data_IF_879394051328
#
_entry.id   IF_879394051328
#
_cell.length_a   1.000
_cell.length_b   1.000
_cell.length_c   1.000
_cell.angle_alpha   90.00
_cell.angle_beta   90.00
_cell.angle_gamma   90.00
#
_symmetry.space_group_name_H-M   'P 1'
#
loop_
_entity.id
_entity.type
_entity.pdbx_description
1 polymer ?
#
# COMPACT_ATOMS: atom_id res chain seq x y z
N UNK A 1 -33.79 -38.92 16.31
CA UNK A 1 -33.03 -40.22 16.52
C UNK A 1 -32.12 -40.31 17.63
N UNK A 2 -32.28 -41.33 18.66
CA UNK A 2 -31.18 -40.99 19.65
C UNK A 2 -30.42 -41.93 19.98
N UNK A 3 -29.21 -42.25 20.93
CA UNK A 3 -28.25 -42.83 21.05
C UNK A 3 -27.20 -41.73 21.45
N UNK A 4 -26.27 -41.49 22.34
CA UNK A 4 -26.10 -42.25 23.64
C UNK A 4 -25.50 -43.66 23.75
N UNK A 5 -23.79 -43.92 24.65
CA UNK A 5 -23.24 -43.78 25.56
C UNK A 5 -21.61 -43.47 25.34
N UNK A 6 -20.76 -42.96 26.36
CA UNK A 6 -20.46 -42.92 27.60
C UNK A 6 -18.86 -44.13 27.80
N UNK A 7 -18.13 -43.93 28.73
CA UNK A 7 -16.66 -44.36 29.59
C UNK A 7 -15.74 -44.74 28.99
N UNK A 8 -14.36 -44.80 29.34
CA UNK A 8 -13.82 -45.14 30.56
C UNK A 8 -12.26 -44.57 30.64
N UNK A 9 -11.92 -43.80 31.48
CA UNK A 9 -10.43 -43.90 32.30
C UNK A 9 -9.13 -44.30 31.45
N UNK A 10 -7.73 -43.94 32.06
CA UNK A 10 -7.20 -43.81 32.79
C UNK A 10 -5.87 -42.81 33.19
N UNK A 11 -5.48 -42.27 34.16
CA UNK A 11 -4.54 -41.47 34.94
C UNK A 11 -3.01 -41.90 35.12
N UNK A 12 -2.22 -42.01 34.80
CA UNK A 12 -0.76 -42.60 35.39
C UNK A 12 0.02 -41.31 35.58
N UNK A 13 0.46 -41.42 37.23
CA UNK A 13 1.22 -40.85 37.95
C UNK A 13 2.31 -41.19 38.20
N UNK A 14 3.49 -40.91 37.64
CA UNK A 14 4.58 -41.34 38.59
C UNK A 14 5.68 -41.01 39.36
N UNK A 15 5.85 -40.94 40.67
CA UNK A 15 6.48 -40.21 41.35
C UNK A 15 7.11 -41.66 42.08
N UNK A 16 8.85 -41.60 41.99
CA UNK A 16 9.64 -41.93 43.31
C UNK A 16 10.87 -41.25 43.36
N UNK A 17 11.11 -40.18 44.31
CA UNK A 17 11.90 -40.82 45.45
C UNK A 17 13.08 -41.40 45.71
N UNK A 18 14.47 -41.09 45.99
CA UNK A 18 14.73 -40.24 46.51
C UNK A 18 16.34 -40.98 47.48
N UNK A 19 17.10 -39.93 47.88
CA UNK A 19 18.28 -40.28 48.97
C UNK A 19 19.80 -40.37 48.44
N UNK A 20 20.58 -40.20 48.47
CA UNK A 20 21.48 -38.95 49.68
C UNK A 20 23.15 -38.99 49.62
N UNK A 21 23.22 -38.04 50.99
CA UNK A 21 24.55 -37.57 50.53
C UNK A 21 26.05 -37.88 50.68
N UNK A 22 26.92 -37.61 50.58
CA UNK A 22 28.27 -37.97 51.08
C UNK A 22 29.60 -38.28 50.08
N UNK A 23 30.80 -37.88 50.10
CA UNK A 23 31.71 -37.64 50.57
C UNK A 23 32.77 -36.53 50.15
N UNK A 24 33.50 -36.27 50.47
CA UNK A 24 34.66 -34.76 50.27
C UNK A 24 36.02 -35.65 49.90
N UNK A 25 36.77 -34.54 49.48
CA UNK A 25 38.47 -34.16 49.43
C UNK A 25 38.67 -34.31 47.87
N UNK A 26 39.55 -33.24 47.28
CA UNK A 26 40.82 -32.74 47.79
C UNK A 26 41.34 -31.22 46.99
N UNK A 27 41.30 -30.26 47.31
CA UNK A 27 42.19 -29.14 47.34
C UNK A 27 43.08 -29.15 45.67
N UNK A 28 42.59 -27.24 45.47
CA UNK A 28 43.65 -26.27 45.37
C UNK A 28 44.32 -26.34 43.42
N UNK A 29 44.23 -25.27 43.09
CA UNK A 29 45.14 -23.95 43.55
C UNK A 29 44.08 -22.85 42.14
N UNK A 30 43.99 -21.61 42.86
CA UNK A 30 44.21 -20.35 41.90
C UNK A 30 44.43 -19.86 40.80
N UNK A 31 43.91 -18.69 40.49
CA UNK A 31 43.37 -17.62 41.08
C UNK A 31 43.14 -16.35 39.09
N UNK A 32 42.46 -15.65 39.51
CA UNK A 32 42.24 -14.20 38.21
C UNK A 32 40.96 -14.18 37.63
N UNK A 33 39.85 -13.78 38.46
CA UNK A 33 39.21 -12.98 37.84
C UNK A 33 38.34 -11.37 38.88
N UNK A 34 38.75 -10.56 38.41
CA UNK A 34 38.39 -9.10 38.42
C UNK A 34 36.66 -9.49 37.59
N UNK A 35 36.15 -8.96 39.37
CA UNK A 35 35.02 -8.05 39.14
C UNK A 35 34.81 -7.28 39.95
N UNK A 36 35.19 -6.14 39.33
CA UNK A 36 34.19 -4.99 40.43
C UNK A 36 32.97 -5.66 41.12
N UNK A 37 32.98 -6.01 42.41
CA UNK A 37 31.65 -6.54 42.99
C UNK A 37 31.57 -5.10 44.23
N UNK A 38 30.93 -4.93 44.48
CA UNK A 38 30.03 -4.00 45.59
C UNK A 38 30.64 -4.74 46.39
N UNK A 39 31.56 -3.78 47.85
CA UNK A 39 32.03 -4.76 49.36
C UNK A 39 30.86 -4.78 49.86
N UNK A 40 30.23 -6.13 50.52
CA UNK A 40 30.01 -6.14 51.59
C UNK A 40 30.37 -5.75 52.85
N UNK A 41 29.81 -4.85 53.40
CA UNK A 41 30.59 -4.25 54.74
C UNK A 41 30.77 -5.40 55.91
N UNK A 42 32.03 -5.43 56.08
CA UNK A 42 32.76 -6.15 57.16
C UNK A 42 31.50 -6.80 58.36
N UNK A 43 31.38 -7.95 58.26
CA UNK A 43 30.61 -8.40 58.99
C UNK A 43 30.28 -8.04 60.33
N UNK A 44 29.59 -7.10 60.62
CA UNK A 44 30.08 -6.48 62.11
C UNK A 44 28.87 -5.48 62.01
N UNK A 45 29.00 -4.33 60.76
CA UNK A 45 28.38 -3.02 60.22
C UNK A 45 27.24 -2.52 60.87
N UNK A 46 26.41 -1.53 61.13
CA UNK A 46 25.23 -1.73 61.53
C UNK A 46 24.39 -1.15 59.71
N UNK A 47 23.46 -1.33 59.03
CA UNK A 47 22.86 -1.42 57.97
C UNK A 47 22.78 0.35 57.72
N UNK A 48 23.33 0.98 56.51
CA UNK A 48 23.12 2.22 56.39
C UNK A 48 21.93 2.89 56.39
N UNK A 49 21.94 4.07 56.91
CA UNK A 49 21.15 4.88 57.84
C UNK A 49 19.67 4.79 56.44
N UNK A 50 18.58 4.81 57.28
CA UNK A 50 17.56 4.84 56.11
C UNK A 50 16.71 6.15 56.17
N UNK A 51 15.87 6.76 55.50
CA UNK A 51 15.50 8.17 54.94
C UNK A 51 15.17 8.91 56.86
N UNK A 52 15.92 10.03 56.52
CA UNK A 52 15.37 10.67 57.51
C UNK A 52 16.30 10.99 58.76
N UNK A 53 17.55 10.03 58.36
CA UNK A 53 18.85 9.59 59.57
C UNK A 53 19.89 10.79 59.26
N UNK A 54 20.75 11.05 60.15
CA UNK A 54 21.70 11.80 60.02
C UNK A 54 22.64 10.97 58.96
N UNK A 55 23.25 12.18 58.43
CA UNK A 55 24.66 12.04 57.00
C UNK A 55 25.34 13.11 57.34
N UNK A 56 26.96 12.42 57.17
CA UNK A 56 27.74 13.22 55.98
C UNK A 56 28.25 13.59 54.58
N UNK A 57 28.04 12.52 54.04
CA UNK A 57 28.02 12.60 53.15
C UNK A 57 27.25 11.02 52.35
N UNK A 58 26.65 11.30 50.54
CA UNK A 58 25.43 10.44 50.08
C UNK A 58 26.36 8.79 50.60
N UNK A 59 27.93 8.36 50.77
CA UNK A 59 28.40 7.35 51.17
C UNK A 59 27.98 6.64 52.27
N UNK A 60 27.09 7.55 53.23
CA UNK A 60 26.76 7.27 54.32
C UNK A 60 25.09 6.75 54.17
N UNK A 61 24.56 6.87 53.24
CA UNK A 61 22.93 7.05 53.23
C UNK A 61 22.47 5.22 52.41
N UNK A 62 21.32 4.54 52.94
CA UNK A 62 21.32 3.11 51.61
C UNK A 62 21.01 3.69 50.61
N UNK A 63 20.01 5.04 49.93
CA UNK A 63 19.82 5.86 49.21
C UNK A 63 21.15 5.94 48.15
N UNK A 64 22.65 6.39 48.92
CA UNK A 64 23.46 7.03 48.37
C UNK A 64 23.05 8.41 48.51
N UNK A 65 22.12 9.03 49.05
CA UNK A 65 21.68 10.50 48.95
C UNK A 65 21.95 10.99 50.29
N UNK A 66 22.47 12.31 50.11
CA UNK A 66 22.40 12.53 51.90
C UNK A 66 22.06 14.49 51.16
N UNK A 67 21.06 14.69 51.72
CA UNK A 67 20.47 15.88 51.26
C UNK A 67 20.31 16.81 53.07
N UNK A 68 20.80 17.59 52.90
CA UNK A 68 20.62 18.69 54.01
C UNK A 68 21.04 18.09 55.54
N UNK A 69 21.94 16.95 55.48
CA UNK A 69 22.68 16.45 56.27
C UNK A 69 22.34 14.91 56.70
N UNK A 70 20.89 14.97 55.93
CA UNK A 70 20.09 13.82 56.40
C UNK A 70 20.02 13.11 55.18
N UNK A 71 19.64 11.57 55.44
CA UNK A 71 19.36 10.78 54.16
C UNK A 71 18.04 11.21 53.82
N UNK A 72 18.07 11.09 52.14
CA UNK A 72 16.56 11.53 51.17
C UNK A 72 16.60 9.93 50.53
N UNK A 73 15.43 9.81 50.44
CA UNK A 73 15.00 8.79 49.43
C UNK A 73 15.75 8.94 48.00
N UNK A 74 15.53 7.41 47.57
CA UNK A 74 16.03 7.19 46.07
C UNK A 74 15.50 8.14 45.22
N UNK A 75 15.61 8.72 43.99
CA UNK A 75 14.84 9.51 43.01
C UNK A 75 15.34 9.48 41.92
N UNK A 76 14.49 9.49 41.31
CA UNK A 76 14.53 9.06 39.56
C UNK A 76 15.99 10.33 39.24
N UNK A 77 16.15 11.19 39.60
CA UNK A 77 16.71 12.84 39.27
C UNK A 77 17.83 12.90 40.23
N UNK A 78 18.56 12.37 41.06
CA UNK A 78 19.04 12.75 41.95
C UNK A 78 20.30 12.74 42.13
N UNK A 79 21.31 12.17 40.72
CA UNK A 79 22.41 12.18 40.49
C UNK A 79 23.65 10.93 40.49
N UNK A 80 22.29 10.02 41.20
CA UNK A 80 23.45 9.01 42.04
C UNK A 80 22.55 7.67 41.40
N UNK A 81 22.99 6.76 41.13
CA UNK A 81 22.71 5.48 40.23
C UNK A 81 22.30 4.71 41.25
N UNK A 82 21.17 4.47 41.67
CA UNK A 82 20.30 3.90 43.19
C UNK A 82 19.26 3.10 42.53
N UNK A 83 18.71 2.53 43.72
CA UNK A 83 17.21 1.85 43.03
C UNK A 83 17.52 0.54 42.25
N UNK A 84 16.60 0.54 41.23
CA UNK A 84 16.40 -0.05 40.23
C UNK A 84 16.91 0.58 38.91
N UNK A 85 18.01 1.50 39.02
CA UNK A 85 18.41 2.43 37.86
C UNK A 85 19.27 1.69 37.05
N UNK A 86 19.77 1.64 35.73
CA UNK A 86 20.61 1.39 35.05
C UNK A 86 21.63 1.96 34.69
N UNK A 87 21.62 3.11 34.70
CA UNK A 87 22.60 4.36 34.37
C UNK A 87 22.52 5.39 35.44
N UNK A 88 23.51 6.69 35.80
CA UNK A 88 22.85 7.32 36.62
C UNK A 88 21.59 8.25 36.28
N UNK A 89 20.44 8.34 37.20
CA UNK A 89 19.14 8.85 37.08
C UNK A 89 18.37 8.15 35.61
N UNK A 90 18.54 7.05 35.48
CA UNK A 90 17.92 6.38 33.85
C UNK A 90 18.10 4.84 34.27
N UNK A 91 16.94 4.75 33.28
CA UNK A 91 16.85 2.81 33.39
C UNK A 91 15.58 2.75 34.65
N UNK A 92 15.50 1.43 34.73
CA UNK A 92 14.89 0.65 35.43
C UNK A 92 13.11 0.60 35.27
N UNK A 93 12.53 0.65 36.17
CA UNK A 93 10.84 0.71 35.89
C UNK A 93 10.59 2.37 36.86
N UNK A 94 11.32 3.07 37.30
CA UNK A 94 10.96 4.43 37.95
C UNK A 94 11.20 5.97 36.88
N UNK A 95 12.97 5.30 36.26
CA UNK A 95 13.70 6.59 36.04
C UNK A 95 13.12 6.79 34.81
N UNK A 96 13.53 7.58 34.13
CA UNK A 96 12.96 7.63 32.64
C UNK A 96 14.69 7.18 31.80
N UNK A 97 13.96 7.01 30.32
CA UNK A 97 14.51 5.80 29.52
C UNK A 97 15.87 6.53 29.42
N UNK A 98 17.38 5.46 29.82
CA UNK A 98 18.55 6.09 29.14
C UNK A 98 18.74 6.73 27.75
N UNK A 99 19.48 7.31 27.62
CA UNK A 99 19.86 7.80 26.03
C UNK A 99 21.06 7.24 25.65
N UNK A 100 21.42 7.05 24.74
CA UNK A 100 22.34 6.31 23.66
C UNK A 100 23.32 6.78 24.47
N UNK A 101 24.59 5.67 24.35
CA UNK A 101 25.54 5.41 25.30
C UNK A 101 25.60 5.58 26.83
N UNK A 102 24.35 5.53 27.38
CA UNK A 102 24.49 5.01 28.37
C UNK A 102 23.90 3.92 28.87
N UNK A 103 24.34 2.96 30.39
CA UNK A 103 24.36 1.78 30.45
C UNK A 103 23.07 1.43 30.61
N UNK A 104 22.90 0.07 30.30
CA UNK A 104 21.86 -0.75 30.10
C UNK A 104 21.87 -2.00 30.98
N UNK A 105 20.56 -2.55 31.45
CA UNK A 105 20.40 -4.19 31.55
C UNK A 105 19.26 -5.01 30.49
N UNK A 106 18.73 -4.30 30.01
CA UNK A 106 17.82 -4.87 28.65
C UNK A 106 17.30 -3.59 27.98
N UNK A 107 16.42 -3.77 27.00
CA UNK A 107 16.10 -2.76 25.89
C UNK A 107 14.89 -2.05 26.40
N UNK A 108 14.10 -2.19 27.76
CA UNK A 108 13.50 -1.47 28.18
C UNK A 108 14.31 -0.31 29.21
N UNK A 109 15.08 -0.21 29.31
CA UNK A 109 16.15 0.96 29.78
C UNK A 109 16.54 1.76 28.68
N UNK A 110 16.12 1.53 27.48
CA UNK A 110 16.59 2.59 26.64
C UNK A 110 15.97 3.39 25.76
N UNK A 111 16.00 4.64 25.76
CA UNK A 111 15.24 5.28 24.92
C UNK A 111 14.78 5.01 23.68
N UNK A 112 16.01 4.66 22.60
CA UNK A 112 15.23 4.12 21.34
C UNK A 112 14.96 2.03 21.35
N UNK A 113 15.16 2.04 22.64
CA UNK A 113 14.47 0.15 22.81
C UNK A 113 16.06 -0.50 22.52
N UNK A 114 17.21 -0.35 22.22
CA UNK A 114 18.35 -1.37 22.36
C UNK A 114 18.88 -1.28 23.28
N UNK A 115 19.52 -2.61 23.89
CA UNK A 115 20.26 -2.74 24.86
C UNK A 115 21.59 -3.92 23.85
N UNK A 116 22.72 -2.87 23.73
CA UNK A 116 23.47 -3.99 23.18
C UNK A 116 25.25 -3.68 24.03
N UNK A 117 25.45 -4.81 24.41
CA UNK A 117 26.92 -5.09 25.04
C UNK A 117 26.63 -4.42 26.43
N UNK A 118 25.65 -4.12 27.29
CA UNK A 118 25.15 -2.73 28.37
C UNK A 118 25.13 -1.78 28.29
N UNK A 119 24.90 -1.60 26.86
CA UNK A 119 24.89 0.05 26.77
C UNK A 119 23.55 0.06 25.66
N UNK A 120 22.96 1.76 26.00
CA UNK A 120 21.80 2.23 24.78
C UNK A 120 22.93 1.56 23.70
N UNK A 121 22.34 1.49 22.43
CA UNK A 121 22.75 2.20 21.30
C UNK A 121 21.58 3.09 20.74
N UNK A 122 22.14 3.80 20.02
CA UNK A 122 21.27 4.57 19.50
C UNK A 122 20.02 4.16 18.02
N UNK A 123 18.82 4.95 17.94
CA UNK A 123 17.97 4.39 17.17
C UNK A 123 19.07 3.83 15.88
N UNK A 124 18.86 2.42 15.11
CA UNK A 124 19.66 2.62 13.53
C UNK A 124 18.72 2.03 12.56
N UNK A 125 18.52 2.44 11.12
CA UNK A 125 17.69 2.05 10.25
C UNK A 125 17.23 0.25 9.83
N UNK A 126 17.70 -0.25 10.63
CA UNK A 126 18.03 -1.83 10.63
C UNK A 126 18.35 -2.69 11.47
N UNK A 127 18.05 -1.94 13.08
CA UNK A 127 17.89 -2.44 14.37
C UNK A 127 17.60 -3.88 14.77
N UNK A 128 16.14 -4.07 14.01
CA UNK A 128 15.03 -4.86 14.50
C UNK A 128 13.70 -4.24 15.06
N UNK A 129 13.65 -2.66 15.47
CA UNK A 129 13.34 -2.12 16.34
C UNK A 129 12.52 -1.09 15.58
N UNK A 130 11.31 -0.95 15.56
CA UNK A 130 10.84 0.34 15.34
C UNK A 130 10.89 1.62 16.11
N UNK A 131 12.16 2.57 16.18
CA UNK A 131 12.68 3.78 16.51
C UNK A 131 12.85 5.24 15.89
N UNK A 132 13.44 6.06 16.89
CA UNK A 132 13.61 7.20 15.90
C UNK A 132 12.41 7.75 15.18
N UNK A 133 12.55 8.04 13.82
CA UNK A 133 12.01 8.70 12.56
C UNK A 133 11.31 7.53 11.97
N UNK A 134 11.59 6.35 12.00
CA UNK A 134 10.81 4.81 11.14
C UNK A 134 8.94 4.82 11.53
N UNK A 135 8.86 5.07 9.95
CA UNK A 135 7.06 4.30 10.17
C UNK A 135 6.62 3.42 10.65
N UNK A 136 7.39 2.13 10.13
CA UNK A 136 7.01 0.54 10.38
C UNK A 136 9.02 -0.05 10.84
N UNK A 137 8.80 -1.14 11.51
CA UNK A 137 9.90 -1.72 11.64
C UNK A 137 11.12 -1.41 10.82
N UNK A 138 12.30 -1.17 11.17
CA UNK A 138 13.63 -0.82 9.84
C UNK A 138 13.37 0.16 8.76
N UNK A 139 11.78 0.92 8.36
CA UNK A 139 11.69 1.60 7.05
C UNK A 139 10.75 2.41 7.58
N UNK A 140 10.84 3.67 6.15
CA UNK A 140 9.91 4.83 6.58
C UNK A 140 10.88 6.24 7.03
N UNK A 141 9.99 6.98 7.14
CA UNK A 141 11.34 8.33 7.56
C UNK A 141 11.94 9.17 6.73
N UNK A 142 13.31 9.92 7.00
CA UNK A 142 14.10 10.22 6.34
C UNK A 142 15.36 9.10 6.63
N UNK A 143 15.61 8.33 7.51
CA UNK A 143 17.09 7.65 7.33
C UNK A 143 16.69 6.24 6.82
N UNK A 144 15.78 5.58 7.40
CA UNK A 144 15.46 4.28 7.61
C UNK A 144 15.15 4.07 5.50
N UNK A 145 15.59 2.88 5.02
CA UNK A 145 14.76 2.28 3.71
C UNK A 145 13.35 2.37 3.45
N UNK A 146 12.68 2.98 2.41
CA UNK A 146 11.21 2.69 2.04
C UNK A 146 10.55 1.66 2.06
N UNK A 147 9.50 1.40 3.25
CA UNK A 147 8.48 0.65 3.05
C UNK A 147 8.14 -0.08 1.73
N UNK A 148 7.88 -1.82 2.12
CA UNK A 148 7.25 -2.06 1.03
C UNK A 148 5.94 -2.23 1.53
N UNK A 149 4.78 -2.41 0.39
CA UNK A 149 3.58 -2.54 0.53
C UNK A 149 2.95 -3.43 1.50
N UNK A 150 1.99 -2.77 2.09
CA UNK A 150 1.20 -3.16 3.76
C UNK A 150 1.77 -2.81 4.63
N UNK A 151 3.49 -2.55 4.99
CA UNK A 151 3.78 -1.84 6.22
C UNK A 151 3.64 -0.24 6.46
N UNK A 152 3.11 -0.19 7.53
CA UNK A 152 2.76 0.83 8.49
C UNK A 152 3.47 2.28 7.74
N UNK A 153 2.69 3.49 7.11
CA UNK A 153 3.37 4.48 6.69
C UNK A 153 2.54 5.95 7.43
N UNK A 154 3.17 7.35 7.95
CA UNK A 154 2.71 8.20 7.97
C UNK A 154 2.59 9.72 6.91
N UNK A 155 3.28 8.97 5.92
CA UNK A 155 3.35 10.08 4.80
C UNK A 155 3.55 9.47 3.33
N UNK A 156 3.49 9.54 1.96
CA UNK A 156 3.53 8.83 0.97
C UNK A 156 4.95 8.00 0.69
N UNK A 157 5.85 9.63 1.07
CA UNK A 157 7.29 9.39 0.85
C UNK A 157 7.83 8.40 1.77
N UNK A 158 7.04 7.88 2.63
CA UNK A 158 7.82 6.48 3.77
C UNK A 158 7.94 4.84 2.70
N UNK A 159 6.96 5.11 1.58
CA UNK A 159 6.51 4.20 1.35
C UNK A 159 7.63 3.85 -0.07
N UNK A 160 8.38 2.56 -0.24
CA UNK A 160 8.48 2.77 -2.18
C UNK A 160 8.09 2.70 -3.17
N UNK A 161 6.40 2.52 -2.75
CA UNK A 161 5.55 3.18 -3.78
C UNK A 161 5.58 4.91 -4.62
N UNK A 162 5.55 5.46 -3.30
CA UNK A 162 5.60 6.57 -2.84
C UNK A 162 4.07 6.85 -2.79
N UNK A 163 3.25 5.80 -2.14
CA UNK A 163 1.87 5.61 -1.94
C UNK A 163 1.45 5.04 -0.69
N UNK A 164 1.46 6.18 0.67
CA UNK A 164 0.75 5.82 1.83
C UNK A 164 -0.83 6.36 1.43
N UNK A 165 -1.77 4.83 2.16
CA UNK A 165 -3.02 4.74 1.70
C UNK A 165 -3.42 5.25 3.38
N UNK A 166 -4.96 5.46 2.70
CA UNK A 166 -5.67 5.87 3.82
C UNK A 166 -5.81 5.38 5.00
N UNK A 167 -6.07 3.54 4.80
CA UNK A 167 -4.99 2.80 6.05
C UNK A 167 -4.45 2.61 6.92
N UNK A 168 -3.45 3.73 6.59
CA UNK A 168 -2.04 4.23 6.82
C UNK A 168 -0.95 3.24 6.82
N UNK A 169 -1.51 2.05 6.03
CA UNK A 169 -0.34 1.39 4.81
C UNK A 169 0.15 1.49 3.63
N UNK A 170 1.29 0.82 3.59
CA UNK A 170 1.66 1.80 1.88
C UNK A 170 1.02 0.73 1.00
N UNK A 171 0.81 1.27 -0.39
CA UNK A 171 -0.31 1.20 -0.87
C UNK A 171 1.00 0.12 -2.16
N UNK A 172 0.30 -0.68 -2.72
CA UNK A 172 1.16 -1.23 -4.36
C UNK A 172 1.50 -0.42 -5.17
N UNK A 173 1.12 0.68 -5.40
CA UNK A 173 1.26 1.50 -6.24
C UNK A 173 0.37 2.93 -5.93
N UNK A 174 1.43 4.56 -6.50
CA UNK A 174 1.05 5.73 -5.88
C UNK A 174 -0.60 5.79 -5.64
N UNK A 175 -0.65 5.36 -7.13
CA UNK A 175 -2.75 5.73 -7.40
C UNK A 175 -3.76 4.96 -6.34
N UNK A 176 -3.18 3.61 -5.82
CA UNK A 176 -3.87 2.92 -4.94
C UNK A 176 -4.12 3.76 -3.24
N UNK A 177 -3.98 4.47 -3.29
CA UNK A 177 -3.74 5.15 -1.80
C UNK A 177 -5.63 5.81 -0.97
N UNK A 178 -6.57 5.35 -2.02
CA UNK A 178 -7.85 5.60 -1.57
C UNK A 178 -8.31 4.27 -1.39
N UNK A 179 -9.82 4.83 -0.37
CA UNK A 179 -10.66 3.37 -0.29
C UNK A 179 -11.49 3.25 -1.82
N UNK A 180 -12.28 4.27 -1.97
CA UNK A 180 -13.27 4.28 -3.10
C UNK A 180 -12.14 4.27 -4.39
N UNK A 181 -12.34 3.18 -5.37
CA UNK A 181 -11.27 3.01 -6.44
C UNK A 181 -10.13 2.50 -6.34
N UNK A 182 -9.36 2.15 -4.62
CA UNK A 182 -8.26 2.00 -4.51
C UNK A 182 -7.98 0.84 -3.59
N UNK A 183 -9.32 0.50 -3.23
CA UNK A 183 -9.39 -0.96 -2.72
C UNK A 183 -11.03 -2.03 -2.79
N UNK A 184 -11.42 -1.29 -3.82
CA UNK A 184 -12.81 -1.89 -4.10
C UNK A 184 -12.90 -2.73 -5.27
N UNK A 185 -11.80 -3.11 -6.03
CA UNK A 185 -12.04 -3.96 -7.07
C UNK A 185 -11.83 -5.55 -6.93
N UNK A 186 -12.79 -6.41 -7.80
CA UNK A 186 -13.04 -7.61 -7.25
C UNK A 186 -14.65 -8.00 -7.31
N UNK A 187 -15.07 -8.91 -6.45
CA UNK A 187 -16.46 -9.39 -6.98
C UNK A 187 -17.57 -8.60 -5.90
N UNK A 188 -18.77 -8.27 -6.59
CA UNK A 188 -19.87 -7.88 -5.23
C UNK A 188 -19.44 -6.19 -5.31
N UNK A 189 -20.67 -5.41 -4.58
CA UNK A 189 -20.64 -3.90 -4.26
C UNK A 189 -19.88 -3.90 -2.96
N UNK A 190 -19.54 -2.51 -3.21
CA UNK A 190 -19.08 -2.06 -1.75
C UNK A 190 -20.65 -1.83 -0.99
N UNK A 191 -20.08 -3.03 0.63
CA UNK A 191 -21.26 -3.12 1.69
C UNK A 191 -22.15 -4.22 1.24
N UNK A 192 -22.03 -4.86 -0.05
CA UNK A 192 -22.77 -5.91 0.02
C UNK A 192 -22.35 -7.22 0.56
N UNK A 193 -22.83 -7.98 0.78
CA UNK A 193 -22.83 -9.31 1.96
C UNK A 193 -22.00 -10.52 0.91
N UNK A 194 -20.96 -11.13 0.84
CA UNK A 194 -19.70 -12.06 0.01
C UNK A 194 -19.39 -10.93 -0.70
N UNK A 195 -19.26 -9.65 -1.13
CA UNK A 195 -17.92 -9.01 -1.68
C UNK A 195 -16.79 -9.51 -1.25
N UNK A 196 -15.90 -9.64 -2.36
CA UNK A 196 -14.36 -9.99 -2.14
C UNK A 196 -13.62 -8.88 -2.97
N UNK A 197 -13.03 -8.21 -2.03
CA UNK A 197 -12.09 -6.56 -2.96
C UNK A 197 -10.93 -7.11 -2.49
N UNK A 198 -9.79 -6.30 -3.38
CA UNK A 198 -8.43 -6.29 -2.91
C UNK A 198 -8.32 -4.66 -3.61
N UNK A 199 -6.53 -4.71 -3.28
CA UNK A 199 -5.76 -3.55 -4.58
C UNK A 199 -6.46 -3.06 -5.46
N UNK A 200 -6.98 -1.94 -6.05
CA UNK A 200 -7.36 -2.11 -7.67
C UNK A 200 -5.91 -1.84 -8.23
N UNK A 201 -4.63 -2.39 -7.69
CA UNK A 201 -3.67 -1.84 -8.24
C UNK A 201 -2.96 -3.58 -7.84
N UNK A 202 -3.46 -4.28 -7.74
CA UNK A 202 -3.05 -5.71 -7.79
C UNK A 202 -2.75 -6.12 -9.14
N UNK A 203 -1.55 -6.84 -9.41
CA UNK A 203 -1.33 -6.67 -10.90
C UNK A 203 -0.72 -8.45 -10.43
N UNK A 204 -0.78 -9.42 -11.58
CA UNK A 204 0.07 -10.03 -12.42
C UNK A 204 0.72 -10.46 -13.39
N UNK A 205 2.15 -11.09 -13.89
CA UNK A 205 2.53 -11.58 -14.78
C UNK A 205 1.76 -11.91 -15.83
N UNK A 206 2.52 -11.64 -17.03
CA UNK A 206 2.07 -12.34 -18.07
C UNK A 206 3.41 -12.96 -18.95
N UNK A 207 3.25 -14.21 -18.04
CA UNK A 207 4.56 -14.81 -18.62
C UNK A 207 5.27 -15.22 -19.75
N UNK A 208 4.43 -15.16 -21.27
CA UNK A 208 4.69 -15.27 -22.48
C UNK A 208 5.01 -14.18 -23.07
N UNK A 209 4.46 -13.10 -22.53
CA UNK A 209 4.83 -11.39 -22.84
C UNK A 209 6.59 -11.41 -22.72
N UNK A 210 6.81 -10.67 -24.13
CA UNK A 210 8.77 -10.33 -23.79
C UNK A 210 8.61 -9.52 -22.49
N UNK A 211 10.17 -9.78 -22.29
CA UNK A 211 10.79 -8.93 -21.24
C UNK A 211 11.00 -7.64 -22.12
N UNK A 212 10.46 -6.53 -20.49
CA UNK A 212 10.44 -5.25 -21.07
C UNK A 212 12.36 -4.88 -21.14
N UNK A 213 12.55 -3.99 -22.28
CA UNK A 213 14.02 -3.31 -21.81
C UNK A 213 14.43 -2.64 -21.01
N UNK A 214 13.43 -1.63 -20.38
CA UNK A 214 13.69 -1.13 -19.49
C UNK A 214 13.76 -1.52 -17.71
N UNK A 215 13.18 -2.58 -18.07
CA UNK A 215 13.29 -3.19 -16.71
C UNK A 215 13.87 -4.17 -16.56
N UNK A 216 14.55 -5.02 -17.72
CA UNK A 216 14.90 -6.03 -17.13
C UNK A 216 14.74 -7.46 -17.14
N UNK A 217 13.24 -6.91 -16.81
CA UNK A 217 11.97 -8.23 -16.24
C UNK A 217 10.96 -7.78 -17.28
N UNK A 218 10.08 -9.35 -17.06
CA UNK A 218 8.70 -9.63 -17.71
C UNK A 218 7.64 -8.56 -16.62
N UNK A 219 7.17 -8.04 -17.40
CA UNK A 219 6.24 -7.04 -16.86
C UNK A 219 5.06 -7.90 -15.76
N UNK A 220 4.50 -6.75 -14.44
CA UNK A 220 3.19 -7.05 -13.98
C UNK A 220 2.26 -6.10 -14.37
N UNK A 221 1.02 -6.88 -15.33
CA UNK A 221 0.40 -6.15 -15.63
C UNK A 221 -0.85 -6.19 -14.52
N UNK A 222 -1.39 -4.85 -14.61
CA UNK A 222 -2.88 -4.79 -13.46
C UNK A 222 -3.89 -5.59 -13.82
N UNK A 223 -4.39 -6.26 -12.79
CA UNK A 223 -5.40 -7.16 -12.74
C UNK A 223 -7.05 -6.51 -13.38
N UNK A 224 -6.71 -5.44 -13.16
CA UNK A 224 -8.30 -4.43 -13.25
C UNK A 224 -7.64 -3.04 -14.03
N UNK A 225 -8.52 -3.02 -14.52
CA UNK A 225 -9.03 -1.35 -15.10
C UNK A 225 -8.64 -0.39 -14.29
N UNK A 226 -8.08 1.29 -14.65
CA UNK A 226 -7.23 1.80 -13.88
C UNK A 226 -9.22 2.55 -13.16
N UNK A 227 -9.72 2.93 -11.99
CA UNK A 227 -10.47 3.42 -11.70
C UNK A 227 -10.76 4.53 -11.64
N UNK A 228 -11.58 5.16 -11.59
CA UNK A 228 -11.91 7.14 -11.61
C UNK A 228 -10.88 7.36 -10.18
N UNK A 229 -11.46 6.70 -9.21
CA UNK A 229 -10.46 7.03 -7.99
C UNK A 229 -9.10 7.05 -7.70
N UNK A 230 -8.69 5.99 -8.66
CA UNK A 230 -6.76 5.88 -8.89
C UNK A 230 -6.73 6.99 -9.77
N UNK A 231 -6.95 7.65 -10.96
CA UNK A 231 -6.82 8.80 -11.51
C UNK A 231 -6.89 9.93 -10.92
N UNK A 232 -8.15 9.72 -9.70
CA UNK A 232 -8.43 11.08 -8.97
C UNK A 232 -6.91 11.17 -8.21
N UNK A 233 -6.27 9.92 -7.44
CA UNK A 233 -5.11 9.82 -7.00
C UNK A 233 -4.23 11.22 -7.18
N UNK A 234 -4.09 10.60 -8.56
CA UNK A 234 -3.17 11.44 -9.42
C UNK A 234 -3.44 12.68 -9.47
N UNK A 235 -4.77 13.01 -10.04
CA UNK A 235 -5.06 14.58 -10.11
C UNK A 235 -5.09 15.93 -8.96
N UNK A 236 -5.37 15.20 -7.85
CA UNK A 236 -5.26 15.85 -6.47
C UNK A 236 -3.89 15.80 -5.85
N UNK A 237 -3.26 14.83 -6.01
CA UNK A 237 -1.52 14.65 -5.84
C UNK A 237 -0.72 16.07 -6.78
N UNK A 238 -1.21 16.35 -7.96
CA UNK A 238 -0.54 16.83 -9.02
C UNK A 238 -1.08 18.70 -8.67
N UNK A 239 -2.34 18.49 -8.24
CA UNK A 239 -3.51 20.13 -8.67
C UNK A 239 -4.22 19.71 -10.11
N UNK A 240 -3.74 18.74 -10.59
CA UNK A 240 -4.32 18.35 -12.25
C UNK A 240 -2.99 19.13 -13.40
N UNK A 241 -1.88 19.41 -12.74
CA UNK A 241 -0.96 19.30 -13.45
C UNK A 241 0.04 18.27 -13.81
N UNK A 242 -0.32 17.67 -14.69
CA UNK A 242 0.22 16.14 -14.84
C UNK A 242 1.29 16.84 -15.96
N UNK A 243 1.38 18.09 -16.10
CA UNK A 243 2.42 18.37 -17.35
C UNK A 243 3.74 18.79 -16.72
N UNK A 244 3.69 19.23 -15.42
CA UNK A 244 5.03 19.73 -14.82
C UNK A 244 5.46 18.29 -14.06
N UNK A 245 4.88 17.13 -13.61
CA UNK A 245 5.26 15.94 -13.55
C UNK A 245 6.04 15.03 -15.01
N UNK A 246 5.60 14.94 -16.11
CA UNK A 246 6.19 14.66 -16.71
C UNK A 246 7.61 15.25 -17.53
N UNK A 247 7.36 16.82 -17.68
CA UNK A 247 8.52 17.36 -17.51
C UNK A 247 9.43 17.49 -16.54
N UNK A 248 9.64 16.72 -15.59
CA UNK A 248 10.49 16.17 -14.55
C UNK A 248 11.32 14.90 -14.82
N UNK A 249 10.39 14.41 -15.58
CA UNK A 249 11.25 12.83 -16.13
C UNK A 249 12.54 13.39 -16.89
N UNK A 250 13.51 12.24 -17.17
CA UNK A 250 14.67 12.57 -17.61
C UNK A 250 14.20 12.49 -19.42
N UNK A 251 15.44 13.20 -20.22
CA UNK A 251 14.80 13.76 -21.81
C UNK A 251 14.52 11.98 -22.28
N UNK A 252 15.17 11.06 -21.99
CA UNK A 252 15.89 9.63 -22.47
C UNK A 252 14.22 8.57 -21.72
N UNK A 253 13.84 9.40 -20.94
CA UNK A 253 12.56 8.30 -20.34
C UNK A 253 11.67 7.58 -21.28
N UNK A 254 12.33 5.98 -20.77
CA UNK A 254 12.20 5.00 -21.72
C UNK A 254 10.59 4.95 -22.16
N UNK A 255 9.38 5.50 -21.47
CA UNK A 255 8.15 4.91 -21.52
C UNK A 255 7.41 6.77 -21.86
N UNK A 256 8.27 7.71 -21.75
CA UNK A 256 7.77 8.74 -22.01
C UNK A 256 8.52 10.09 -23.13
N UNK A 257 8.03 10.25 -24.26
CA UNK A 257 8.48 11.55 -25.31
C UNK A 257 8.60 13.23 -24.67
N UNK A 258 9.28 13.90 -24.54
CA UNK A 258 8.93 15.35 -23.61
C UNK A 258 8.04 15.55 -24.67
N UNK A 259 8.24 15.11 -26.23
CA UNK A 259 7.19 16.38 -27.03
C UNK A 259 5.83 15.93 -26.83
N UNK A 260 5.47 14.76 -26.05
CA UNK A 260 3.71 15.08 -25.16
C UNK A 260 3.87 15.67 -24.61
N UNK A 261 4.59 16.52 -24.02
CA UNK A 261 4.14 17.09 -22.55
C UNK A 261 2.94 18.29 -23.22
N UNK A 262 2.86 18.75 -24.45
CA UNK A 262 1.63 19.09 -24.69
C UNK A 262 0.56 19.03 -25.25
N UNK A 263 0.27 17.59 -24.38
CA UNK A 263 -1.09 16.55 -24.37
C UNK A 263 -1.68 16.52 -23.32
N UNK A 264 -0.87 16.70 -22.26
CA UNK A 264 -1.19 16.47 -21.08
C UNK A 264 -1.84 17.60 -20.58
N UNK A 265 -2.32 17.54 -19.14
CA UNK A 265 -2.80 19.26 -18.41
C UNK A 265 -2.00 19.46 -17.75
N UNK A 266 -2.05 20.79 -17.80
CA UNK A 266 -0.85 22.04 -16.80
C UNK A 266 -1.88 22.48 -15.26
N UNK A 267 -2.92 22.26 -15.48
CA UNK A 267 -3.59 22.86 -14.67
C UNK A 267 -5.17 22.00 -14.49
N UNK A 268 -5.20 22.14 -13.08
CA UNK A 268 -7.12 21.63 -12.68
C UNK A 268 -7.80 21.40 -13.67
N UNK A 269 -7.85 22.92 -14.31
CA UNK A 269 -9.22 23.19 -15.09
C UNK A 269 -9.06 22.57 -16.72
N UNK A 270 -8.02 22.39 -16.90
CA UNK A 270 -7.16 21.47 -18.31
C UNK A 270 -7.80 20.52 -17.89
N UNK A 271 -7.38 19.34 -17.41
CA UNK A 271 -7.59 18.53 -16.82
C UNK A 271 -9.26 17.82 -16.51
N UNK A 272 -10.13 18.55 -15.95
CA UNK A 272 -11.58 18.51 -15.99
C UNK A 272 -11.65 18.74 -17.70
N UNK A 273 -11.11 19.59 -18.26
CA UNK A 273 -11.81 20.02 -19.67
C UNK A 273 -11.43 18.30 -20.71
N UNK A 274 -10.26 17.75 -20.59
CA UNK A 274 -9.86 16.36 -20.86
C UNK A 274 -10.70 15.60 -20.40
N UNK A 275 -10.91 15.28 -19.19
CA UNK A 275 -11.87 14.04 -18.69
C UNK A 275 -13.72 14.61 -19.19
N UNK A 276 -13.67 15.86 -19.57
CA UNK A 276 -14.88 16.31 -19.49
C UNK A 276 -15.70 16.72 -20.86
N UNK A 277 -15.95 17.83 -21.35
CA UNK A 277 -16.78 18.21 -22.59
C UNK A 277 -15.93 18.67 -23.75
N UNK A 278 -14.74 17.69 -23.77
CA UNK A 278 -13.99 18.14 -25.18
C UNK A 278 -14.16 17.80 -26.31
N UNK A 279 -15.19 18.19 -27.30
CA UNK A 279 -15.34 18.14 -28.81
C UNK A 279 -16.53 17.26 -28.68
N UNK A 280 -17.25 17.07 -29.93
CA UNK A 280 -18.18 16.12 -30.29
C UNK A 280 -17.25 15.17 -31.69
N UNK A 281 -18.07 14.08 -31.76
CA UNK A 281 -17.73 13.35 -32.87
C UNK A 281 -16.12 12.87 -32.19
N UNK A 282 -15.82 12.75 -33.66
CA UNK A 282 -14.25 12.36 -33.77
C UNK A 282 -13.06 13.41 -32.85
N UNK A 283 -13.42 14.19 -32.73
CA UNK A 283 -12.34 15.28 -32.30
C UNK A 283 -12.58 15.35 -30.40
N UNK A 284 -13.17 13.65 -29.93
CA UNK A 284 -13.69 13.91 -28.80
C UNK A 284 -12.41 13.63 -28.10
N UNK A 285 -11.89 14.33 -27.01
CA UNK A 285 -10.91 14.08 -25.61
C UNK A 285 -11.80 13.91 -24.69
N UNK A 286 -12.44 13.63 -24.28
CA UNK A 286 -13.49 13.34 -22.87
C UNK A 286 -14.93 13.11 -23.58
N UNK A 287 -16.13 12.91 -22.36
CA UNK A 287 -17.21 13.02 -22.55
C UNK A 287 -18.53 14.21 -21.52
N UNK A 288 -19.06 14.45 -22.45
CA UNK A 288 -20.08 15.35 -21.74
C UNK A 288 -20.97 14.55 -20.70
N UNK A 289 -21.49 15.72 -20.39
CA UNK A 289 -22.48 15.11 -18.69
C UNK A 289 -24.44 15.27 -19.94
N UNK A 290 -24.13 15.45 -20.95
CA UNK A 290 -25.19 15.65 -21.83
C UNK A 290 -25.88 14.51 -22.25
N UNK A 291 -25.61 14.12 -23.61
CA UNK A 291 -26.09 12.75 -24.69
C UNK A 291 -25.18 11.93 -24.24
N UNK A 292 -23.98 11.69 -23.59
CA UNK A 292 -23.36 10.40 -23.52
C UNK A 292 -24.25 9.71 -21.81
N UNK A 293 -24.08 10.67 -20.97
CA UNK A 293 -24.22 10.26 -19.52
C UNK A 293 -23.09 9.01 -19.16
N UNK A 294 -22.06 9.09 -19.51
CA UNK A 294 -21.06 8.26 -18.85
C UNK A 294 -19.80 8.26 -18.71
N UNK A 295 -19.24 9.78 -18.48
CA UNK A 295 -18.16 9.54 -17.73
C UNK A 295 -18.21 9.79 -16.53
N UNK A 296 -17.64 8.57 -15.96
CA UNK A 296 -16.74 8.19 -14.24
C UNK A 296 -16.53 9.17 -13.55
N UNK A 297 -15.21 9.85 -14.32
CA UNK A 297 -14.31 10.96 -13.36
C UNK A 297 -15.69 11.81 -13.05
N UNK A 298 -15.88 12.02 -11.35
CA UNK A 298 -17.06 12.67 -11.12
C UNK A 298 -16.33 14.01 -10.99
N UNK A 299 -17.10 15.21 -10.86
CA UNK A 299 -16.28 16.47 -11.10
C UNK A 299 -17.78 17.59 -10.26
N UNK A 300 -17.21 18.43 -9.54
CA UNK A 300 -18.45 19.66 -8.88
C UNK A 300 -18.99 19.81 -9.95
N UNK A 301 -20.36 20.50 -9.10
CA UNK A 301 -21.33 21.39 -9.90
C UNK A 301 -20.43 22.67 -10.73
N UNK A 302 -19.76 23.30 -9.75
CA UNK A 302 -19.32 24.12 -9.71
C UNK A 302 -18.53 24.35 -10.91
N UNK A 303 -17.39 23.07 -10.63
CA UNK A 303 -16.93 22.73 -11.71
C UNK A 303 -17.06 22.57 -12.97
N UNK A 304 -18.25 21.57 -13.53
CA UNK A 304 -19.21 21.44 -14.25
C UNK A 304 -19.99 22.70 -15.15
N UNK A 305 -20.68 23.51 -14.34
CA UNK A 305 -20.74 24.86 -14.38
C UNK A 305 -19.93 25.64 -15.35
N UNK A 306 -18.65 25.38 -15.19
CA UNK A 306 -17.23 26.22 -15.34
C UNK A 306 -16.82 25.51 -17.00
N UNK A 307 -17.51 24.83 -17.14
CA UNK A 307 -17.23 23.97 -18.54
C UNK A 307 -18.45 23.93 -19.40
N UNK A 308 -19.52 24.60 -18.82
CA UNK A 308 -20.65 24.75 -19.84
C UNK A 308 -21.65 24.00 -19.71
N UNK A 309 -21.54 22.64 -18.65
CA UNK A 309 -21.89 21.67 -18.45
C UNK A 309 -22.98 21.72 -17.08
N UNK A 310 -24.23 22.74 -16.89
CA UNK A 310 -24.79 22.75 -15.16
C UNK A 310 -25.16 21.67 -15.21
N UNK A 311 -25.21 20.04 -15.81
CA UNK A 311 -25.98 19.30 -15.18
C UNK A 311 -25.25 19.03 -13.85
N UNK A 312 -26.03 17.92 -13.12
CA UNK A 312 -25.59 17.48 -11.82
C UNK A 312 -25.20 16.05 -12.23
N UNK A 313 -24.10 15.39 -11.65
CA UNK A 313 -24.37 14.23 -11.33
C UNK A 313 -25.34 13.38 -10.35
N UNK A 314 -25.77 12.08 -10.91
CA UNK A 314 -26.63 11.46 -10.03
C UNK A 314 -26.05 10.66 -9.44
N UNK A 315 -24.76 10.45 -9.04
CA UNK A 315 -24.16 9.67 -8.29
C UNK A 315 -22.87 10.30 -6.90
N UNK A 316 -22.82 10.18 -6.49
CA UNK A 316 -21.57 10.40 -5.40
C UNK A 316 -20.84 10.29 -5.87
N UNK A 317 -19.36 11.37 -5.86
CA UNK A 317 -17.83 11.08 -5.97
C UNK A 317 -17.52 9.68 -5.96
N UNK A 318 -17.74 8.87 -4.39
CA UNK A 318 -17.38 7.57 -4.30
C UNK A 318 -17.51 7.04 -5.24
N UNK A 319 -19.12 6.95 -5.32
CA UNK A 319 -19.69 5.10 -6.26
C UNK A 319 -19.07 5.87 -7.62
N UNK A 320 -19.06 6.93 -8.06
CA UNK A 320 -18.28 7.18 -9.34
C UNK A 320 -16.47 6.80 -9.65
N UNK A 321 -16.00 6.85 -8.36
CA UNK A 321 -14.14 6.68 -8.45
C UNK A 321 -14.53 5.17 -8.15
N UNK A 322 -15.30 4.39 -7.49
CA UNK A 322 -15.09 3.20 -7.86
C UNK A 322 -15.07 2.52 -9.03
N UNK A 323 -15.66 3.27 -10.12
CA UNK A 323 -15.94 2.70 -11.62
C UNK A 323 -14.77 2.97 -12.31
N UNK A 324 -14.76 2.26 -13.20
CA UNK A 324 -13.57 2.02 -14.15
C UNK A 324 -13.77 3.39 -14.78
N UNK A 325 -12.32 4.03 -14.97
CA UNK A 325 -12.14 5.30 -15.70
C UNK A 325 -12.40 5.41 -16.99
N UNK A 326 -13.19 5.96 -17.45
CA UNK A 326 -13.50 6.09 -19.25
C UNK A 326 -13.26 7.49 -19.59
N UNK A 327 -13.44 7.74 -20.67
CA UNK A 327 -13.44 9.10 -21.76
C UNK A 327 -12.20 9.69 -21.21
N UNK A 328 -11.21 8.72 -21.36
CA UNK A 328 -9.69 9.47 -21.24
C UNK A 328 -8.79 9.14 -22.31
N UNK A 329 -7.83 10.01 -23.06
CA UNK A 329 -7.12 10.28 -23.68
C UNK A 329 -6.16 9.04 -23.74
N UNK A 330 -4.84 8.79 -24.99
CA UNK A 330 -3.81 8.39 -24.95
C UNK A 330 -2.84 8.48 -23.84
N UNK A 331 -2.69 10.21 -24.23
CA UNK A 331 -1.49 10.59 -23.31
C UNK A 331 -2.13 11.10 -21.98
N UNK A 332 -3.05 10.93 -21.63
CA UNK A 332 -3.29 11.44 -20.52
C UNK A 332 -3.52 10.17 -19.37
N UNK A 333 -3.49 8.79 -20.35
CA UNK A 333 -3.69 7.11 -19.43
C UNK A 333 -1.92 7.20 -19.72
N UNK A 334 -1.12 7.03 -20.60
CA UNK A 334 0.17 6.60 -20.27
C UNK A 334 1.02 8.07 -19.31
N UNK A 335 0.44 8.94 -19.22
CA UNK A 335 1.39 9.67 -18.28
C UNK A 335 0.81 8.96 -16.89
N UNK A 336 -0.37 9.16 -16.45
CA UNK A 336 -1.04 8.38 -15.18
C UNK A 336 -0.17 6.65 -14.81
N UNK A 337 -0.05 5.87 -16.04
CA UNK A 337 0.92 5.11 -15.84
C UNK A 337 1.99 4.93 -15.56
N UNK A 338 2.87 6.22 -16.15
CA UNK A 338 4.23 6.51 -15.51
C UNK A 338 4.33 7.03 -14.63
N UNK A 339 3.17 7.92 -13.96
CA UNK A 339 3.65 8.45 -12.71
C UNK A 339 3.07 7.53 -12.07
N UNK A 340 2.37 6.35 -11.74
CA UNK A 340 2.06 4.89 -11.59
C UNK A 340 3.38 4.19 -10.76
N UNK A 341 4.31 4.68 -11.37
CA UNK A 341 5.60 3.10 -11.88
C UNK A 341 5.56 2.71 -12.65
N UNK A 342 4.79 3.00 -14.00
CA UNK A 342 4.99 1.25 -15.37
C UNK A 342 4.90 2.75 -16.51
N UNK A 343 4.15 2.05 -17.37
CA UNK A 343 3.34 2.29 -18.57
C UNK A 343 2.20 1.80 -18.82
N UNK A 344 1.23 2.11 -20.41
CA UNK A 344 0.45 1.27 -20.50
C UNK A 344 0.82 -0.11 -20.72
N UNK A 345 -0.25 -0.66 -20.35
CA UNK A 345 -0.33 -2.38 -21.35
C UNK A 345 0.33 -2.42 -22.37
N UNK A 346 0.93 -3.43 -22.89
CA UNK A 346 1.61 -3.44 -24.47
C UNK A 346 0.59 -4.62 -25.49
N UNK A 347 0.52 -4.73 -26.58
CA UNK A 347 -0.65 -5.57 -27.10
C UNK A 347 0.27 -7.29 -26.80
N UNK A 348 1.57 -7.01 -26.78
CA UNK A 348 1.80 -8.67 -26.62
C UNK A 348 1.38 -8.93 -25.48
N UNK A 349 1.60 -7.90 -24.18
CA UNK A 349 1.05 -8.37 -22.74
C UNK A 349 -0.81 -8.61 -22.89
N UNK A 350 -1.15 -7.80 -22.94
CA UNK A 350 -2.78 -7.64 -23.70
C UNK A 350 -3.01 -9.06 -23.90
N UNK A 351 -2.56 -9.58 -24.86
CA UNK A 351 -2.87 -11.50 -25.84
C UNK A 351 -1.97 -12.10 -24.73
N UNK A 352 -1.26 -12.38 -24.35
CA UNK A 352 -0.45 -13.43 -23.09
C UNK A 352 -1.64 -13.22 -22.14
N UNK A 353 -2.09 -12.59 -21.22
CA UNK A 353 -2.78 -11.92 -20.54
C UNK A 353 -4.63 -12.60 -20.79
N UNK A 354 -5.05 -12.43 -21.95
CA UNK A 354 -5.95 -12.71 -22.31
C UNK A 354 -5.50 -14.94 -22.82
N UNK A 355 -4.75 -15.18 -23.14
CA UNK A 355 -4.80 -16.66 -23.78
C UNK A 355 -4.10 -17.19 -22.73
N UNK A 356 -3.39 -16.38 -21.23
CA UNK A 356 -2.73 -17.64 -20.79
C UNK A 356 -1.87 -18.36 -21.00
N UNK A 357 -0.72 -18.61 -22.19
CA UNK A 357 0.00 -19.53 -22.59
C UNK A 357 -0.73 -20.63 -23.40
N UNK A 358 -2.11 -20.41 -24.04
CA UNK A 358 -2.93 -21.62 -24.82
C UNK A 358 -3.68 -21.02 -25.59
N UNK A 359 -4.53 -21.24 -26.71
CA UNK A 359 -5.07 -20.96 -27.37
C UNK A 359 -6.77 -20.95 -26.58
N UNK A 360 -7.06 -19.91 -26.34
CA UNK A 360 -8.39 -19.32 -25.76
C UNK A 360 -9.10 -18.36 -27.11
N UNK A 361 -10.23 -18.78 -26.95
CA UNK A 361 -10.92 -17.66 -27.64
C UNK A 361 -11.21 -16.72 -26.97
N UNK A 362 -11.59 -16.93 -25.61
CA UNK A 362 -11.79 -15.87 -24.87
C UNK A 362 -11.12 -16.04 -23.18
N UNK A 363 -10.86 -15.10 -22.80
CA UNK A 363 -9.74 -15.35 -21.08
C UNK A 363 -10.10 -16.63 -20.10
N UNK A 364 -11.83 -16.57 -20.20
CA UNK A 364 -12.22 -17.90 -19.60
C UNK A 364 -11.93 -19.46 -20.05
N UNK A 365 -11.64 -19.27 -21.53
CA UNK A 365 -11.48 -20.67 -22.07
C UNK A 365 -11.65 -20.38 -24.12
N UNK A 366 -11.87 -21.58 -24.45
CA UNK A 366 -11.86 -21.87 -25.87
C UNK A 366 -13.14 -22.40 -25.80
N UNK A 367 -14.03 -21.90 -25.41
CA UNK A 367 -15.43 -22.70 -25.26
C UNK A 367 -16.50 -21.37 -26.26
N UNK A 368 -17.77 -21.08 -26.38
CA UNK A 368 -18.52 -20.43 -26.76
C UNK A 368 -18.79 -19.21 -26.10
N UNK A 369 -18.80 -18.08 -26.59
CA UNK A 369 -19.03 -16.99 -25.82
C UNK A 369 -20.34 -17.09 -24.48
N UNK A 370 -19.71 -16.70 -23.42
CA UNK A 370 -20.73 -16.33 -22.06
C UNK A 370 -21.07 -15.39 -21.82
N UNK A 371 -22.26 -14.94 -21.81
CA UNK A 371 -22.57 -13.47 -21.37
C UNK A 371 -22.37 -13.16 -19.74
N UNK A 372 -22.60 -14.50 -19.70
CA UNK A 372 -22.74 -14.15 -17.41
C UNK A 372 -21.11 -14.08 -17.27
N UNK A 373 -20.19 -14.15 -17.85
CA UNK A 373 -18.89 -14.08 -17.57
C UNK A 373 -18.40 -12.79 -17.75
N UNK A 374 -19.02 -11.97 -18.17
CA UNK A 374 -18.92 -10.65 -19.01
C UNK A 374 -19.47 -9.31 -19.08
N UNK A 375 -19.11 -8.19 -18.53
CA UNK A 375 -20.06 -6.99 -18.72
C UNK A 375 -19.97 -6.91 -19.55
N UNK A 376 -21.11 -6.66 -20.83
CA UNK A 376 -21.37 -6.42 -22.11
C UNK A 376 -22.55 -6.27 -22.37
N UNK A 377 -23.17 -5.01 -23.60
CA UNK A 377 -24.61 -5.52 -23.81
C UNK A 377 -25.48 -4.69 -22.69
N UNK A 378 -24.75 -3.86 -21.99
CA UNK A 378 -25.83 -3.20 -20.91
C UNK A 378 -26.27 -4.32 -19.94
N UNK A 379 -25.29 -5.52 -19.80
CA UNK A 379 -25.40 -6.87 -18.75
C UNK A 379 -25.25 -6.40 -16.85
N UNK A 380 -25.08 -5.47 -16.95
CA UNK A 380 -24.58 -4.85 -15.13
C UNK A 380 -25.42 -3.65 -15.06
N UNK A 381 -25.91 -3.09 -13.82
CA UNK A 381 -26.56 -1.97 -13.94
C UNK A 381 -26.77 -1.59 -12.36
N UNK A 382 -25.53 -0.44 -12.10
CA UNK A 382 -25.48 -0.15 -10.53
C UNK A 382 -24.71 1.45 -10.20
N UNK A 383 -25.20 2.03 -9.37
CA UNK A 383 -26.38 1.94 -8.67
C UNK A 383 -27.95 1.56 -9.11
N UNK A 384 -29.05 0.66 -9.26
CA UNK A 384 -30.37 0.78 -9.90
C UNK A 384 -30.90 1.94 -9.51
N UNK A 385 -31.01 3.03 -10.63
CA UNK A 385 -31.82 4.12 -10.42
C UNK A 385 -33.17 4.78 -11.55
N UNK A 386 -34.06 5.46 -11.09
CA UNK A 386 -35.16 5.20 -12.46
C UNK A 386 -34.88 6.59 -13.33
N UNK A 387 -33.51 7.55 -13.42
CA UNK A 387 -33.26 7.93 -14.56
C UNK A 387 -32.05 7.21 -14.80
N UNK A 388 -31.91 5.83 -15.74
CA UNK A 388 -30.65 4.89 -16.27
C UNK A 388 -29.79 6.01 -16.99
N UNK A 389 -28.78 6.78 -16.64
CA UNK A 389 -27.84 7.23 -17.11
C UNK A 389 -26.86 6.09 -17.84
N UNK A 390 -26.51 6.46 -18.89
CA UNK A 390 -24.77 5.40 -18.94
C UNK A 390 -23.96 4.67 -17.67
N UNK A 391 -23.64 5.51 -16.88
CA UNK A 391 -22.85 5.37 -15.97
C UNK A 391 -23.24 4.59 -15.24
N UNK A 392 -24.63 3.83 -14.89
CA UNK A 392 -24.93 2.78 -14.37
C UNK A 392 -24.21 1.27 -14.84
N UNK A 393 -24.09 1.13 -16.09
CA UNK A 393 -23.63 0.35 -16.69
C UNK A 393 -22.14 -0.06 -17.17
N UNK A 394 -21.74 0.83 -16.64
CA UNK A 394 -20.12 1.13 -16.25
C UNK A 394 -19.64 0.76 -14.89
N UNK A 395 -19.44 -0.96 -15.03
CA UNK A 395 -18.90 -1.43 -13.92
C UNK A 395 -17.79 -1.08 -12.98
N UNK A 396 -17.68 -1.45 -11.53
CA UNK A 396 -16.53 -1.24 -11.08
C UNK A 396 -15.39 -2.38 -11.51
N UNK A 397 -14.29 -2.39 -12.13
CA UNK A 397 -13.48 -3.82 -12.23
C UNK A 397 -13.49 -4.91 -11.42
N UNK A 398 -13.90 -5.86 -11.92
CA UNK A 398 -13.91 -7.15 -11.14
C UNK A 398 -15.23 -7.92 -11.23
N UNK A 399 -16.15 -7.28 -11.41
CA UNK A 399 -17.53 -7.91 -11.29
C UNK A 399 -17.94 -9.13 -11.66
N UNK A 400 -17.43 -9.47 -12.97
CA UNK A 400 -17.56 -11.00 -13.09
C UNK A 400 -16.17 -12.25 -13.33
N UNK A 401 -16.12 -12.23 -11.81
CA UNK A 401 -14.90 -13.36 -11.33
C UNK A 401 -14.91 -14.27 -12.21
N UNK A 402 -15.85 -14.90 -13.06
CA UNK A 402 -15.59 -16.23 -13.70
C UNK A 402 -15.16 -15.96 -15.02
N UNK A 403 -14.84 -14.43 -15.22
CA UNK A 403 -14.41 -14.36 -16.71
C UNK A 403 -13.18 -13.72 -16.70
N UNK A 404 -12.27 -13.56 -15.81
CA UNK A 404 -10.96 -13.70 -15.58
C UNK A 404 -10.31 -14.60 -16.25
N UNK A 405 -9.03 -14.00 -16.86
CA UNK A 405 -8.13 -14.73 -17.58
C UNK A 405 -7.54 -15.64 -16.93
N UNK A 406 -6.63 -16.46 -17.20
CA UNK A 406 -5.92 -17.72 -16.43
C UNK A 406 -4.93 -17.52 -15.43
N UNK A 407 -4.54 -15.69 -15.37
CA UNK A 407 -3.64 -15.46 -14.71
C UNK A 407 -4.21 -14.64 -13.64
N UNK A 408 -5.71 -14.49 -13.70
CA UNK A 408 -6.57 -13.88 -12.71
C UNK A 408 -7.09 -11.93 -13.07
N UNK A 409 -6.32 -11.69 -14.51
CA UNK A 409 -6.78 -10.38 -15.22
C UNK A 409 -8.13 -10.35 -15.13
N UNK A 410 -8.77 -9.62 -14.64
CA UNK A 410 -10.51 -9.15 -14.86
C UNK A 410 -10.72 -8.72 -16.08
N UNK A 411 -11.72 -8.04 -16.52
CA UNK A 411 -12.91 -7.57 -17.56
C UNK A 411 -11.48 -7.42 -18.96
N UNK A 412 -10.86 -8.52 -19.26
CA UNK A 412 -10.09 -8.77 -20.54
C UNK A 412 -11.42 -8.73 -21.63
N UNK A 413 -11.78 -9.01 -21.58
CA UNK A 413 -13.43 -9.31 -22.43
C UNK A 413 -14.45 -8.54 -21.31
N UNK A 414 -14.85 -7.56 -22.35
CA UNK A 414 -15.76 -6.72 -22.02
C UNK A 414 -15.51 -5.70 -21.34
N UNK A 415 -16.60 -4.80 -20.50
CA UNK A 415 -16.37 -3.68 -20.04
C UNK A 415 -15.97 -2.76 -20.74
N UNK A 416 -14.98 -2.54 -21.10
CA UNK A 416 -14.53 -1.29 -22.09
C UNK A 416 -13.06 -1.76 -23.13
N UNK A 417 -13.16 -1.07 -24.17
CA UNK A 417 -11.47 -1.11 -24.68
C UNK A 417 -11.00 -0.06 -24.01
N UNK A 418 -9.56 -1.03 -24.46
CA UNK A 418 -8.56 -0.44 -23.15
C UNK A 418 -7.22 0.10 -24.51
N UNK A 419 -6.69 1.41 -23.94
CA UNK A 419 -5.60 1.85 -25.11
C UNK A 419 -4.08 0.99 -24.27
N UNK A 420 -3.77 0.56 -25.58
CA UNK A 420 -2.44 -0.13 -25.15
C UNK A 420 -1.28 0.62 -25.86
N UNK A 421 -0.17 0.44 -25.37
CA UNK A 421 1.08 1.17 -25.12
C UNK A 421 1.25 1.76 -26.94
N UNK A 422 1.21 0.67 -27.85
CA UNK A 422 1.46 0.59 -28.96
C UNK A 422 0.94 1.78 -29.62
N UNK A 423 2.24 2.91 -30.44
CA UNK A 423 1.61 3.58 -31.69
C UNK A 423 1.71 3.64 -33.37
N UNK A 424 1.16 4.13 -33.92
CA UNK A 424 1.12 4.63 -35.10
C UNK A 424 1.66 6.06 -35.46
N UNK A 425 2.77 6.05 -36.17
CA UNK A 425 3.01 7.39 -36.28
C UNK A 425 2.89 8.85 -35.13
N UNK A 426 2.52 9.71 -35.60
CA UNK A 426 2.70 10.43 -34.80
C UNK A 426 1.29 10.69 -33.61
N UNK A 427 0.32 10.43 -34.29
CA UNK A 427 -1.13 10.29 -33.78
C UNK A 427 -1.96 9.36 -33.48
N UNK A 428 -1.42 8.46 -33.72
CA UNK A 428 -1.87 7.31 -33.62
C UNK A 428 -1.63 5.94 -32.25
N UNK A 429 -2.68 5.61 -31.89
CA UNK A 429 -2.59 4.56 -30.54
C UNK A 429 -3.39 3.69 -30.95
N UNK A 430 -2.93 2.18 -30.16
CA UNK A 430 -3.42 1.05 -30.53
C UNK A 430 -4.76 0.59 -29.12
N UNK A 431 -5.76 0.04 -30.14
CA UNK A 431 -7.13 -0.17 -28.93
C UNK A 431 -6.93 -1.39 -28.65
N UNK A 432 -7.20 -2.32 -27.78
CA UNK A 432 -7.39 -3.54 -27.22
C UNK A 432 -9.36 -4.19 -28.24
N UNK A 433 -9.70 -5.22 -28.56
CA UNK A 433 -10.23 -6.03 -28.99
C UNK A 433 -11.60 -6.66 -28.27
N UNK A 434 -11.11 -5.85 -26.95
CA UNK A 434 -12.17 -6.42 -25.41
C UNK A 434 -13.54 -6.36 -25.86
N UNK A 435 -13.89 -5.60 -26.34
CA UNK A 435 -15.50 -5.39 -26.52
C UNK A 435 -15.87 -4.07 -25.26
N UNK A 436 -17.28 -4.28 -24.97
CA UNK A 436 -17.32 -2.92 -24.13
C UNK A 436 -18.90 -3.35 -23.59
N UNK A 437 -19.35 -2.27 -22.57
CA UNK A 437 -20.44 -2.60 -21.93
C UNK A 437 -22.01 -1.95 -22.81
N UNK A 438 -21.39 -1.25 -23.80
CA UNK A 438 -22.20 -0.77 -24.60
C UNK A 438 -22.95 -1.78 -25.54
N UNK A 439 -22.13 -2.81 -25.79
CA UNK A 439 -22.46 -4.09 -26.98
C UNK A 439 -21.35 -4.11 -27.49
N UNK A 440 -20.19 -3.61 -27.82
CA UNK A 440 -18.98 -3.82 -29.12
C UNK A 440 -19.01 -5.12 -28.94
N UNK A 441 -19.01 -5.68 -30.32
CA UNK A 441 -18.41 -7.41 -29.91
C UNK A 441 -17.24 -7.58 -29.41
N UNK A 442 -16.71 -8.66 -28.39
CA UNK A 442 -15.97 -8.90 -27.95
C UNK A 442 -15.04 -9.47 -29.24
N UNK A 443 -13.64 -9.48 -29.54
CA UNK A 443 -12.54 -10.02 -30.54
C UNK A 443 -12.03 -11.03 -30.05
N UNK A 444 -12.32 -12.38 -30.64
CA UNK A 444 -11.67 -13.64 -29.87
C UNK A 444 -10.28 -13.64 -29.92
N UNK A 445 -9.46 -14.43 -29.24
CA UNK A 445 -8.09 -14.91 -29.55
C UNK A 445 -7.33 -13.62 -28.96
N UNK A 446 -7.74 -12.27 -28.13
CA UNK A 446 -7.09 -11.16 -27.59
C UNK A 446 -6.77 -10.23 -28.63
N UNK A 447 -7.60 -10.56 -29.28
CA UNK A 447 -7.47 -9.16 -30.75
C UNK A 447 -7.57 -8.43 -30.75
N UNK A 448 -7.06 -7.02 -31.10
CA UNK A 448 -7.00 -5.73 -31.21
C UNK A 448 -7.89 -4.86 -32.11
N UNK A 449 -8.56 -4.43 -31.81
CA UNK A 449 -9.14 -3.33 -32.96
C UNK A 449 -8.67 -1.97 -33.94
N UNK A 450 -6.88 -2.06 -33.85
CA UNK A 450 -6.75 -1.18 -34.86
C UNK A 450 -5.97 0.18 -34.02
N UNK A 451 -5.68 0.70 -35.02
CA UNK A 451 -5.32 2.34 -34.36
C UNK A 451 -6.40 3.42 -34.82
N UNK A 452 -6.04 4.69 -33.61
CA UNK A 452 -7.40 5.25 -34.13
C UNK A 452 -6.38 6.49 -33.59
N UNK A 453 -6.53 7.70 -33.19
CA UNK A 453 -6.22 9.20 -32.72
C UNK A 453 -6.06 9.00 -31.66
N UNK A 454 -4.73 9.71 -30.92
CA UNK A 454 -4.44 8.93 -29.89
C UNK A 454 -5.08 10.11 -29.03
N UNK A 455 -5.25 10.89 -28.86
CA UNK A 455 -6.07 12.25 -28.14
C UNK A 455 -7.60 11.59 -28.72
N UNK A 456 -8.21 10.59 -29.01
CA UNK A 456 -9.80 10.33 -28.67
C UNK A 456 -10.06 9.68 -27.69
N UNK A 457 -10.87 10.07 -26.96
CA UNK A 457 -11.16 9.60 -26.07
C UNK A 457 -12.57 8.96 -26.67
N UNK A 458 -13.27 8.02 -25.40
CA UNK A 458 -14.66 7.15 -25.87
C UNK A 458 -15.21 6.91 -24.69
N UNK A 459 -16.53 7.08 -24.26
CA UNK A 459 -17.17 6.09 -23.49
C UNK A 459 -17.48 4.97 -23.17
N UNK A 460 -16.75 4.27 -23.89
CA UNK A 460 -16.32 3.12 -23.52
C UNK A 460 -14.72 2.17 -23.86
N UNK A 461 -13.80 3.31 -23.85
CA UNK A 461 -12.65 3.39 -23.60
C UNK A 461 -11.78 3.66 -22.30
N UNK A 462 -11.23 2.89 -21.99
CA UNK A 462 -10.52 2.99 -20.52
C UNK A 462 -8.80 2.45 -20.72
N UNK A 463 -8.07 1.90 -19.68
CA UNK A 463 -7.12 1.13 -19.76
C UNK A 463 -6.58 0.90 -18.90
N UNK A 464 -5.44 -0.20 -18.72
CA UNK A 464 -4.80 -0.84 -17.40
C UNK A 464 -3.32 -0.75 -17.16
N UNK A 465 -2.41 -0.24 -16.31
CA UNK A 465 -0.79 -0.21 -16.86
C UNK A 465 -0.30 -1.58 -16.62
N UNK A 466 1.07 -1.41 -16.70
CA UNK A 466 1.77 -2.58 -16.16
C UNK A 466 3.26 -1.80 -15.60
N UNK A 467 4.07 -2.33 -14.84
CA UNK A 467 5.17 -2.47 -14.46
C UNK A 467 6.04 -3.45 -13.96
#
# INVERSE_FOLDING_TARGET
MRWSSTLWGTLVVGIVAGCSAESADEAASQEGAQTEACAAPPCGAKPYPTVGAGCVDGKSCQSGVCKAGKCAAAAPDDGVKNDDESDVDCGGAKAPKCAATKACRDANDCADGVCKAGTCAAAAPDDGVKNGDEADVDCGGAKAPKCAAGKACRDHADCASDGCGYDKKCAPARSCTRQRGGDTCGSGETGEAGAQHESCCESAEAPGAPVEPAWGRRARVDKYKVTAGRMRAMAERTGGNFRAFVASLPANHPFWDQAWNVNVPDTMARFNELLGPTGQGNARRGCDLGASKARTYWMSDAENAALGEPGGHLFSKDVLDEKMLNCVDWYVAQAFCVWDGGRLMKAAEYQDAWRGGESRAYPWGGGAFDNSKVVWKYSYAWPEVFDKGNWVYVAAPGRRPEGNGKYGHADLAGLSFEHLFERQGANSSLWSGSGSWEGHAVSPNGATAGFTEATRAYWALGFRCAR
#
